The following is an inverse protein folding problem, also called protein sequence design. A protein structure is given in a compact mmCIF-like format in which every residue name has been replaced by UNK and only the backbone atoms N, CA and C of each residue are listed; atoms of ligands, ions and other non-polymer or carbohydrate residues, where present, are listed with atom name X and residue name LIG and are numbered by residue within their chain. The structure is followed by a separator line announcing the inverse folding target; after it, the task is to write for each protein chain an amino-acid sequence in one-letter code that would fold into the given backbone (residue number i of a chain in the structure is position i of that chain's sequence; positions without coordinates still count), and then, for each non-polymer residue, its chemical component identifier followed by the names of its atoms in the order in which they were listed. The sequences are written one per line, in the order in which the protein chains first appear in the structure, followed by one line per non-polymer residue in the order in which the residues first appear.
data_IF_078751357171
#
_entry.id   IF_078751357171
#
_cell.length_a   1.000
_cell.length_b   1.000
_cell.length_c   1.000
_cell.angle_alpha   90.00
_cell.angle_beta   90.00
_cell.angle_gamma   90.00
#
_symmetry.space_group_name_H-M   'P 1'
#
loop_
_entity.id
_entity.type
_entity.pdbx_description
1 polymer ?
#
# COMPACT_ATOMS: atom_id res chain seq x y z
N UNK A 1 13.70 18.65 -9.60
CA UNK A 1 13.28 17.99 -9.43
C UNK A 1 12.05 17.85 -8.63
N UNK A 2 10.83 18.11 -8.50
CA UNK A 2 9.75 18.09 -7.52
C UNK A 2 10.01 16.16 -7.20
N UNK A 3 9.86 15.77 -6.43
CA UNK A 3 9.98 14.16 -5.66
C UNK A 3 8.55 13.66 -5.79
N UNK A 4 8.10 12.89 -7.00
CA UNK A 4 7.34 11.98 -6.89
C UNK A 4 6.40 11.69 -5.13
N UNK A 5 5.36 11.94 -5.35
CA UNK A 5 4.77 12.29 -4.21
C UNK A 5 4.47 10.85 -3.81
N UNK A 6 5.12 10.14 -3.47
CA UNK A 6 5.63 8.40 -2.71
C UNK A 6 5.36 8.34 -1.36
N UNK A 7 3.96 7.80 -0.62
CA UNK A 7 4.38 7.39 0.75
C UNK A 7 4.71 6.31 0.76
N UNK A 8 5.80 5.81 1.42
CA UNK A 8 6.13 4.69 1.47
C UNK A 8 5.42 4.26 3.07
N UNK A 9 5.19 2.91 3.24
CA UNK A 9 4.33 2.53 4.42
C UNK A 9 4.58 1.27 5.01
N UNK A 10 5.03 0.85 5.94
CA UNK A 10 5.31 -0.56 6.87
C UNK A 10 3.92 -1.30 7.21
N UNK A 11 4.15 -2.38 6.10
CA UNK A 11 2.72 -3.53 6.13
C UNK A 11 2.87 -4.02 7.50
N UNK A 12 4.20 -3.82 8.22
CA UNK A 12 4.04 -4.65 9.54
C UNK A 12 3.73 -3.75 10.51
N UNK A 13 3.37 -2.43 10.28
CA UNK A 13 2.25 -2.06 11.39
C UNK A 13 1.29 -2.06 11.09
N UNK A 14 0.56 -2.41 9.89
CA UNK A 14 -1.01 -2.47 9.71
C UNK A 14 -1.27 -3.94 10.13
N UNK A 15 0.15 -4.83 10.21
CA UNK A 15 -0.15 -6.00 10.78
C UNK A 15 -0.51 -6.22 12.17
N UNK A 16 0.02 -5.53 12.90
CA UNK A 16 0.04 -4.85 14.76
C UNK A 16 -0.99 -4.52 14.84
N UNK A 17 -1.51 -3.57 14.07
CA UNK A 17 -2.76 -2.91 14.17
C UNK A 17 -4.52 -3.43 13.94
N UNK A 18 -4.39 -4.29 12.63
CA UNK A 18 -5.15 -5.06 12.19
C UNK A 18 -4.56 -5.88 11.18
N UNK A 19 -4.63 -7.23 11.76
CA UNK A 19 -4.52 -8.24 10.94
C UNK A 19 -4.96 -8.45 9.78
N UNK A 20 -6.46 -8.30 9.89
CA UNK A 20 -7.46 -8.88 8.24
C UNK A 20 -7.35 -7.56 7.69
N UNK A 21 -7.06 -6.84 7.58
CA UNK A 21 -7.03 -5.62 6.76
C UNK A 21 -5.14 -5.68 6.27
N UNK A 22 -3.74 -6.12 6.82
CA UNK A 22 -2.92 -6.84 6.36
C UNK A 22 -3.22 -7.92 5.61
N UNK A 23 -4.55 -9.19 5.71
CA UNK A 23 -4.33 -10.15 5.29
C UNK A 23 -5.02 -9.57 3.72
N UNK A 24 -5.82 -8.92 3.79
CA UNK A 24 -6.56 -8.14 2.39
C UNK A 24 -5.60 -7.09 1.59
N UNK A 25 -4.84 -6.97 2.25
CA UNK A 25 -3.52 -5.98 1.62
C UNK A 25 -2.87 -7.48 1.00
N UNK A 26 -2.34 -8.11 1.26
CA UNK A 26 -1.81 -9.48 0.69
C UNK A 26 -2.67 -10.31 -0.52
N UNK A 27 -3.95 -9.86 -0.17
CA UNK A 27 -4.67 -11.27 -1.10
C UNK A 27 -5.43 -10.28 -2.03
N UNK A 28 -5.17 -8.96 -2.24
CA UNK A 28 -5.97 -8.10 -2.97
C UNK A 28 -5.34 -7.03 -3.01
N UNK A 29 -4.07 -6.40 -3.67
CA UNK A 29 -3.31 -5.76 -3.43
C UNK A 29 -4.16 -4.48 -4.61
N UNK A 30 -4.47 -4.94 -5.58
CA UNK A 30 -5.30 -4.33 -6.61
C UNK A 30 -6.35 -3.20 -5.82
N UNK A 31 -7.03 -4.02 -4.91
CA UNK A 31 -8.11 -3.30 -4.56
C UNK A 31 -8.15 -2.23 -2.91
N UNK A 32 -6.89 -2.68 -2.42
CA UNK A 32 -6.41 -2.11 -1.17
C UNK A 32 -5.72 -0.98 -0.90
N UNK A 33 -4.74 -1.15 -2.12
CA UNK A 33 -3.93 0.18 -2.25
C UNK A 33 -4.46 1.02 -2.84
N UNK A 34 -5.23 1.12 -4.10
CA UNK A 34 -6.08 2.56 -4.34
C UNK A 34 -7.12 3.05 -3.00
N UNK A 35 -7.71 2.20 -2.45
CA UNK A 35 -8.26 2.16 -1.00
C UNK A 35 -7.43 3.39 -0.33
N UNK A 36 -6.00 3.17 0.30
CA UNK A 36 -4.97 3.96 1.23
C UNK A 36 -4.46 4.69 0.56
N UNK A 37 -4.45 4.96 -0.72
CA UNK A 37 -4.61 5.49 -1.86
C UNK A 37 -5.09 7.19 -1.27
N UNK A 38 -6.43 6.75 -1.62
CA UNK A 38 -7.47 7.84 -1.27
C UNK A 38 -7.12 8.66 0.21
N UNK A 39 -7.75 7.55 1.32
CA UNK A 39 -7.82 7.90 2.32
C UNK A 39 -6.27 8.63 2.59
N UNK A 40 -5.00 8.53 2.06
CA UNK A 40 -3.69 9.31 2.70
C UNK A 40 -4.13 10.97 1.50
N UNK A 41 -4.82 10.66 0.69
CA UNK A 41 -4.74 12.30 0.07
C UNK A 41 -5.81 12.64 0.86
N UNK A 42 -7.28 11.85 1.03
CA UNK A 42 -8.41 12.98 2.19
C UNK A 42 -7.57 13.12 3.03
N UNK A 43 -6.81 12.86 3.89
CA UNK A 43 -6.63 13.08 5.17
C UNK A 43 -4.82 14.06 4.99
N UNK A 44 -4.30 14.64 3.92
CA UNK A 44 -3.17 15.16 3.47
C UNK A 44 -4.41 16.80 3.33
N UNK A 45 -5.33 16.59 1.91
CA UNK A 45 -6.50 17.89 2.28
C UNK A 45 -6.83 18.20 3.11
N UNK A 46 -7.31 17.87 4.44
CA UNK A 46 -7.75 17.95 5.55
C UNK A 46 -6.84 18.82 6.15
N UNK A 47 -5.47 18.02 6.33
CA UNK A 47 -4.62 18.64 7.57
C UNK A 47 -3.66 19.81 6.26
N UNK A 48 -3.75 20.01 4.87
CA UNK A 48 -2.92 21.50 4.43
C UNK A 48 -4.30 21.05 3.53
N UNK A 49 -5.07 22.37 3.62
CA UNK A 49 -6.06 22.77 2.45
C UNK A 49 -5.78 23.53 1.50
N UNK A 50 -4.74 24.62 1.78
CA UNK A 50 -4.38 25.75 0.58
C UNK A 50 -3.16 24.93 0.03
N UNK A 51 -2.84 23.85 -0.12
CA UNK A 51 -1.71 22.53 -0.67
C UNK A 51 -2.50 22.12 -2.08
N UNK A 52 -2.10 22.69 -3.21
CA UNK A 52 -2.00 21.81 -4.41
C UNK A 52 -1.08 21.13 -4.55
N UNK A 53 -1.74 19.71 -4.92
CA UNK A 53 -0.52 18.60 -5.13
C UNK A 53 -0.80 18.45 -6.80
N UNK A 54 0.21 18.69 -7.45
CA UNK A 54 0.55 18.51 -9.12
C UNK A 54 -0.21 16.87 -9.56
N UNK A 55 0.55 15.78 -8.31
CA UNK A 55 0.08 14.43 -8.56
C UNK A 55 -0.77 13.73 -7.49
N UNK A 56 -1.13 13.07 -7.13
CA UNK A 56 -2.43 12.26 -6.03
C UNK A 56 -0.93 11.79 -5.02
N UNK A 57 -1.08 11.58 -3.86
CA UNK A 57 -0.12 10.73 -2.98
C UNK A 57 0.32 9.10 -3.47
N UNK A 58 0.66 8.40 -3.65
CA UNK A 58 0.92 6.96 -4.11
C UNK A 58 1.21 6.21 -3.28
N UNK A 59 0.69 5.40 -2.06
CA UNK A 59 0.96 4.64 -1.08
C UNK A 59 2.06 3.21 -1.79
N UNK A 60 3.21 2.93 -0.97
CA UNK A 60 4.13 2.11 -1.68
C UNK A 60 3.96 1.55 -0.25
N UNK A 61 3.37 0.20 -0.04
CA UNK A 61 3.71 -0.50 1.00
C UNK A 61 5.17 -1.53 1.17
N UNK A 62 5.59 -1.37 2.00
CA UNK A 62 6.79 -2.62 2.30
C UNK A 62 6.62 -3.18 3.51
N UNK A 63 7.78 -4.40 3.55
CA UNK A 63 8.03 -5.18 4.88
C UNK A 63 6.50 -6.24 4.96
N UNK A 64 6.29 -6.88 3.80
CA UNK A 64 5.72 -7.82 3.59
C UNK A 64 6.20 -9.19 3.73
N UNK A 65 5.72 -10.07 4.81
CA UNK A 65 6.65 -10.89 5.63
C UNK A 65 6.80 -12.18 4.27
N UNK A 66 5.81 -11.94 3.12
CA UNK A 66 5.89 -13.01 2.21
C UNK A 66 6.56 -13.03 1.20
N UNK A 67 7.39 -13.84 2.05
CA UNK A 67 8.44 -13.84 1.00
C UNK A 67 8.39 -15.36 0.68
N UNK A 68 7.84 -15.61 -0.18
CA UNK A 68 7.14 -16.71 -0.87
C UNK A 68 8.74 -17.08 -2.63
N UNK A 69 9.20 -17.87 -1.90
CA UNK A 69 10.42 -18.43 -2.29
C UNK A 69 9.74 -18.64 -4.11
N UNK A 70 10.59 -18.24 -4.99
CA UNK A 70 9.85 -18.11 -6.57
C UNK A 70 9.81 -19.27 -7.48
N UNK A 71 10.30 -20.56 -6.16
CA UNK A 71 10.05 -21.97 -6.72
C UNK A 71 9.30 -23.01 -6.11
N UNK A 72 7.86 -22.41 -5.26
CA UNK A 72 7.08 -22.96 -5.18
C UNK A 72 5.63 -22.54 -5.64
N UNK A 73 5.65 -21.89 -6.12
CA UNK A 73 4.35 -21.25 -7.01
C UNK A 73 3.22 -22.81 -7.36
N UNK A 74 2.92 -22.44 -6.58
CA UNK A 74 1.34 -23.51 -6.47
C UNK A 74 0.46 -22.98 -7.99
N UNK A 75 -0.23 -23.53 -8.85
CA UNK A 75 -0.66 -22.83 -9.77
C UNK A 75 -1.77 -21.94 -9.44
N UNK A 76 -2.21 -21.71 -8.04
CA UNK A 76 -3.36 -21.39 -7.67
C UNK A 76 -2.56 -19.62 -6.88
N UNK A 77 -1.66 -19.65 -6.88
CA UNK A 77 -0.63 -18.44 -6.33
C UNK A 77 -0.41 -17.22 -7.09
N UNK A 78 -1.18 -16.55 -7.19
CA UNK A 78 -1.64 -14.77 -8.32
C UNK A 78 -0.05 -14.39 -7.63
N UNK A 79 0.68 -13.95 -8.50
CA UNK A 79 1.88 -13.39 -8.31
C UNK A 79 1.84 -12.42 -8.51
N UNK A 80 1.44 -11.52 -6.95
CA UNK A 80 1.38 -9.87 -7.41
C UNK A 80 2.25 -8.73 -5.68
N UNK A 81 2.90 -9.81 -5.56
CA UNK A 81 3.66 -9.41 -4.51
C UNK A 81 5.46 -9.32 -4.96
N UNK A 82 6.10 -9.32 -5.94
CA UNK A 82 7.28 -9.38 -6.21
C UNK A 82 7.61 -7.95 -6.79
#
# INVERSE_FOLDING_TARGET
MIGEPFLNFSATHLKQFDANLYRQLICYPQEVIPTFDMAVNEMFFEKYPDTMLEHQIQVRPYDVEKTTKMTSLNPEGHAWLI
#
